data_IF_357756892154
#
_entry.id   IF_357756892154
#
_cell.length_a   1.000
_cell.length_b   1.000
_cell.length_c   1.000
_cell.angle_alpha   90.00
_cell.angle_beta   90.00
_cell.angle_gamma   90.00
#
_symmetry.space_group_name_H-M   'P 1'
#
loop_
_entity.id
_entity.type
_entity.pdbx_description
1 polymer ?
#
# COMPACT_ATOMS: atom_id res chain seq x y z
N UNK A 1 -20.95 15.51 -59.03
CA UNK A 1 -21.00 16.36 -58.70
C UNK A 1 -20.83 15.85 -56.82
N UNK A 2 -19.64 15.61 -56.56
CA UNK A 2 -19.04 16.47 -55.48
C UNK A 2 -19.63 16.07 -53.99
N UNK A 3 -19.31 15.04 -53.46
CA UNK A 3 -20.08 15.01 -52.09
C UNK A 3 -18.77 14.87 -50.86
N UNK A 4 -19.35 15.76 -49.71
CA UNK A 4 -18.26 16.59 -49.13
C UNK A 4 -17.41 15.85 -48.46
N UNK A 5 -16.13 16.70 -47.77
CA UNK A 5 -15.11 16.38 -46.70
C UNK A 5 -15.86 15.84 -45.30
N UNK A 6 -15.39 14.85 -44.65
CA UNK A 6 -15.54 14.76 -43.38
C UNK A 6 -14.38 15.22 -43.00
N UNK A 7 -14.69 16.48 -41.88
CA UNK A 7 -13.35 17.41 -41.05
C UNK A 7 -13.42 16.35 -39.84
N UNK A 8 -12.36 15.66 -39.50
CA UNK A 8 -12.53 15.36 -37.99
C UNK A 8 -11.84 16.25 -37.20
N UNK A 9 -12.58 16.64 -36.38
CA UNK A 9 -12.46 17.90 -35.44
C UNK A 9 -11.79 17.26 -34.04
N UNK A 10 -10.30 17.54 -34.10
CA UNK A 10 -9.19 17.11 -33.18
C UNK A 10 -9.28 18.47 -32.05
N UNK A 11 -10.75 17.93 -30.56
CA UNK A 11 -10.60 18.68 -29.80
C UNK A 11 -9.61 18.01 -28.53
N UNK A 12 -8.62 18.61 -28.59
CA UNK A 12 -7.41 18.84 -27.33
C UNK A 12 -8.18 19.57 -26.24
N UNK A 13 -8.47 18.41 -25.50
CA UNK A 13 -9.02 18.73 -24.42
C UNK A 13 -7.38 19.41 -23.62
N UNK A 14 -7.28 20.78 -23.72
CA UNK A 14 -5.90 21.56 -22.69
C UNK A 14 -6.89 21.21 -21.43
N UNK A 15 -6.78 20.38 -20.20
CA UNK A 15 -6.88 20.76 -18.38
C UNK A 15 -6.37 21.73 -18.28
N UNK A 16 -6.53 22.56 -17.71
CA UNK A 16 -6.00 23.78 -17.10
C UNK A 16 -5.37 23.19 -15.75
N UNK A 17 -3.93 23.23 -16.21
CA UNK A 17 -3.22 22.78 -15.00
C UNK A 17 -2.90 24.13 -13.63
N UNK A 18 -3.45 23.08 -12.60
CA UNK A 18 -3.98 24.17 -11.61
C UNK A 18 -2.37 24.35 -10.97
N UNK A 19 -2.17 25.38 -11.21
CA UNK A 19 -0.86 25.96 -10.16
C UNK A 19 -1.27 26.44 -8.99
N UNK A 20 -0.24 25.94 -7.81
CA UNK A 20 -0.87 26.42 -6.56
C UNK A 20 0.72 26.88 -5.95
N UNK A 21 0.65 28.24 -5.41
CA UNK A 21 1.49 28.68 -4.82
C UNK A 21 1.86 28.49 -3.42
N UNK A 22 3.42 28.44 -3.11
CA UNK A 22 3.98 28.11 -1.99
C UNK A 22 4.45 28.84 -1.54
N UNK A 23 4.00 29.78 -0.40
CA UNK A 23 3.90 30.90 0.38
C UNK A 23 4.64 30.68 1.59
N UNK A 24 5.82 31.25 2.56
CA UNK A 24 6.64 31.55 3.79
C UNK A 24 6.03 32.92 4.52
N UNK A 25 5.34 32.95 5.01
CA UNK A 25 5.06 34.46 6.01
C UNK A 25 6.38 34.42 6.71
N UNK A 26 5.98 35.98 7.60
CA UNK A 26 7.26 36.62 7.93
C UNK A 26 7.58 35.72 9.54
N UNK A 27 6.16 34.68 9.88
CA UNK A 27 6.06 34.04 11.03
C UNK A 27 6.99 32.32 10.65
N UNK A 28 7.60 32.32 9.24
CA UNK A 28 8.04 31.12 8.66
C UNK A 28 6.55 30.01 9.23
N UNK A 29 5.52 30.50 8.79
CA UNK A 29 4.48 29.53 8.50
C UNK A 29 4.47 29.26 7.03
N UNK A 30 4.21 28.23 6.54
CA UNK A 30 3.92 28.05 4.90
C UNK A 30 2.49 27.96 4.91
N UNK A 31 1.99 28.21 4.34
CA UNK A 31 0.41 28.10 3.28
C UNK A 31 0.64 28.01 1.74
N UNK A 32 -0.53 26.76 1.53
CA UNK A 32 -0.53 26.89 0.18
C UNK A 32 -1.79 27.51 -0.31
N UNK A 33 -1.80 28.48 -1.71
CA UNK A 33 -2.92 29.20 -1.69
C UNK A 33 -3.03 29.50 -3.80
N UNK A 34 -4.39 29.24 -3.83
CA UNK A 34 -4.34 29.67 -5.76
C UNK A 34 -3.82 30.78 -6.04
N UNK A 35 -3.96 32.02 -5.47
CA UNK A 35 -3.59 33.20 -5.73
C UNK A 35 -1.56 33.45 -5.28
N UNK A 36 -0.90 34.36 -6.17
CA UNK A 36 0.15 34.68 -6.19
C UNK A 36 0.15 35.21 -4.43
N UNK A 37 1.66 34.92 -3.85
CA UNK A 37 1.97 35.15 -2.70
C UNK A 37 1.85 36.26 -2.11
N UNK A 38 1.11 37.30 -1.16
CA UNK A 38 1.85 38.59 -0.71
C UNK A 38 2.95 39.10 -0.80
N UNK A 39 3.49 40.05 -1.24
CA UNK A 39 4.52 40.98 -1.10
C UNK A 39 5.60 40.66 -0.14
N UNK A 40 4.51 40.69 1.19
CA UNK A 40 5.82 40.26 2.90
C UNK A 40 6.26 38.88 2.64
N UNK A 41 5.42 38.12 1.79
CA UNK A 41 6.30 36.44 2.20
C UNK A 41 6.77 36.21 0.72
N UNK A 42 7.53 35.39 1.06
CA UNK A 42 8.97 34.61 0.00
C UNK A 42 7.98 33.66 -0.56
N UNK A 43 7.95 33.43 -1.93
CA UNK A 43 7.58 32.92 -3.17
C UNK A 43 8.14 31.70 -3.36
N UNK A 44 8.02 30.31 -3.63
CA UNK A 44 8.46 29.38 -4.37
C UNK A 44 7.77 28.68 -5.28
N UNK A 45 7.58 29.31 -6.37
CA UNK A 45 7.07 28.55 -7.56
C UNK A 45 7.02 26.70 -7.58
N UNK A 46 6.51 26.12 -7.26
CA UNK A 46 6.20 24.64 -7.89
C UNK A 46 5.68 24.52 -9.03
N UNK A 47 6.08 23.96 -10.16
CA UNK A 47 5.62 23.73 -11.34
C UNK A 47 5.15 22.12 -11.11
N UNK A 48 4.38 21.50 -11.09
CA UNK A 48 3.76 20.08 -10.91
C UNK A 48 3.15 20.25 -12.44
N UNK A 49 4.31 20.08 -13.30
CA UNK A 49 3.99 19.29 -14.61
C UNK A 49 3.41 17.99 -14.90
N UNK A 50 2.36 17.76 -15.07
CA UNK A 50 1.88 16.48 -15.18
C UNK A 50 2.37 15.75 -16.69
N UNK A 51 2.22 14.89 -16.43
CA UNK A 51 2.63 13.67 -17.54
C UNK A 51 3.98 14.07 -18.36
N UNK A 52 5.18 13.54 -18.37
CA UNK A 52 5.56 12.27 -19.10
C UNK A 52 7.38 12.02 -18.45
N UNK A 53 7.62 11.19 -18.22
CA UNK A 53 8.86 10.42 -17.58
C UNK A 53 9.78 10.69 -18.61
N UNK A 54 11.08 10.53 -18.04
CA UNK A 54 12.05 10.26 -18.48
C UNK A 54 13.88 10.51 -18.21
N UNK A 55 14.37 9.59 -17.18
CA UNK A 55 16.03 9.67 -16.93
C UNK A 55 16.65 10.66 -17.09
N UNK A 56 17.09 10.78 -15.82
CA UNK A 56 18.77 11.00 -15.19
C UNK A 56 18.91 11.49 -13.96
N UNK A 57 19.12 10.35 -13.11
CA UNK A 57 20.35 10.22 -12.94
C UNK A 57 20.32 9.72 -11.67
N UNK A 58 20.21 8.25 -11.22
CA UNK A 58 20.22 7.60 -10.10
C UNK A 58 20.76 6.19 -10.78
N UNK A 59 22.03 6.12 -11.16
CA UNK A 59 22.97 4.90 -11.40
C UNK A 59 24.34 5.02 -10.62
N UNK A 60 24.46 4.88 -8.99
CA UNK A 60 24.93 3.68 -8.57
C UNK A 60 24.57 3.27 -7.54
N UNK A 61 25.07 2.10 -7.04
CA UNK A 61 24.58 1.13 -5.85
C UNK A 61 23.39 0.36 -6.00
N UNK A 62 23.87 -0.44 -7.29
CA UNK A 62 22.72 -1.78 -7.09
C UNK A 62 23.69 -2.71 -8.65
N UNK A 63 24.40 -2.88 -8.78
CA UNK A 63 25.48 -3.66 -9.89
C UNK A 63 25.63 -4.89 -9.54
N UNK A 64 23.77 -5.37 -9.75
CA UNK A 64 24.34 -7.12 -10.08
C UNK A 64 24.44 -7.34 -10.86
N UNK A 65 25.72 -8.77 -10.45
CA UNK A 65 26.48 -9.23 -11.43
C UNK A 65 25.66 -9.89 -13.02
N UNK A 66 25.91 -9.72 -13.80
CA UNK A 66 25.41 -9.79 -15.44
C UNK A 66 25.49 -11.07 -15.53
N UNK A 67 24.31 -11.41 -15.04
CA UNK A 67 24.39 -13.41 -15.94
C UNK A 67 23.98 -13.43 -17.51
N UNK A 68 25.07 -13.76 -17.79
CA UNK A 68 25.18 -14.35 -19.34
C UNK A 68 24.01 -14.66 -19.65
N UNK A 69 23.06 -13.93 -20.38
CA UNK A 69 21.90 -14.74 -21.41
C UNK A 69 22.26 -15.12 -22.08
N UNK A 70 22.48 -16.11 -22.63
CA UNK A 70 21.86 -17.04 -23.92
C UNK A 70 20.50 -17.55 -24.30
N UNK A 71 20.06 -16.86 -25.38
CA UNK A 71 18.77 -16.94 -25.65
C UNK A 71 18.25 -17.71 -25.73
N UNK A 72 18.92 -19.02 -25.68
CA UNK A 72 18.09 -20.21 -26.51
C UNK A 72 17.64 -21.49 -25.10
N UNK A 73 16.74 -21.35 -24.57
CA UNK A 73 16.34 -22.10 -23.49
C UNK A 73 14.92 -21.47 -22.94
N UNK A 74 13.95 -21.09 -24.03
CA UNK A 74 12.38 -21.07 -22.97
C UNK A 74 12.06 -22.56 -22.32
N UNK A 75 12.69 -22.85 -21.15
CA UNK A 75 12.09 -24.14 -20.38
C UNK A 75 10.53 -23.42 -20.39
N UNK A 76 9.95 -23.96 -20.31
CA UNK A 76 7.76 -24.09 -20.29
C UNK A 76 8.39 -23.81 -18.69
N UNK A 77 8.32 -22.84 -17.72
CA UNK A 77 7.66 -22.80 -16.33
C UNK A 77 6.15 -24.04 -16.51
N UNK A 78 5.81 -24.87 -15.98
CA UNK A 78 5.15 -25.62 -15.74
C UNK A 78 4.28 -24.69 -14.85
N UNK A 79 2.59 -24.83 -15.41
CA UNK A 79 1.79 -24.34 -14.73
C UNK A 79 1.76 -24.32 -13.39
N UNK A 80 2.30 -23.84 -12.42
CA UNK A 80 1.83 -23.86 -10.50
C UNK A 80 0.51 -24.41 -10.56
N UNK A 81 -0.08 -25.64 -10.32
CA UNK A 81 -1.09 -26.31 -9.57
C UNK A 81 -1.10 -25.97 -8.05
N UNK A 82 -1.67 -24.75 -7.21
CA UNK A 82 -1.55 -24.34 -5.69
C UNK A 82 -2.47 -25.83 -5.50
N UNK A 83 -2.11 -26.26 -4.70
CA UNK A 83 -3.72 -27.11 -3.62
C UNK A 83 -3.82 -26.42 -2.69
N UNK A 84 -4.77 -26.27 -2.42
CA UNK A 84 -5.52 -25.16 -1.28
C UNK A 84 -5.93 -25.76 -0.15
N UNK A 85 -5.60 -27.21 -0.30
CA UNK A 85 -6.08 -27.87 1.32
C UNK A 85 -4.25 -27.57 2.28
N UNK A 86 -3.57 -27.31 2.19
CA UNK A 86 -2.67 -27.28 3.23
C UNK A 86 -2.86 -26.36 4.37
N UNK A 87 -3.07 -26.68 5.22
CA UNK A 87 -3.18 -26.64 6.54
C UNK A 87 -1.66 -26.18 7.23
N UNK A 88 -1.54 -24.86 7.87
CA UNK A 88 -0.42 -24.01 8.61
C UNK A 88 -0.09 -24.92 9.61
N UNK A 89 1.18 -24.72 9.71
CA UNK A 89 1.78 -25.48 10.95
C UNK A 89 1.30 -25.13 12.07
N UNK A 90 0.83 -25.66 13.51
CA UNK A 90 0.49 -25.34 14.59
C UNK A 90 2.02 -24.54 15.41
N UNK A 91 2.17 -23.49 15.99
CA UNK A 91 3.21 -22.94 16.38
C UNK A 91 3.37 -23.88 17.60
N UNK A 92 2.27 -24.30 18.52
CA UNK A 92 2.47 -25.40 19.48
C UNK A 92 3.40 -26.92 19.19
N UNK A 93 4.19 -27.01 18.42
CA UNK A 93 4.67 -28.69 18.29
C UNK A 93 6.05 -28.62 18.78
N UNK A 94 6.58 -29.60 20.00
CA UNK A 94 7.91 -29.75 20.15
C UNK A 94 8.82 -30.65 19.24
N UNK A 95 9.62 -29.65 18.92
CA UNK A 95 10.50 -30.60 17.35
C UNK A 95 10.78 -31.53 18.24
N UNK A 96 11.01 -33.23 17.73
CA UNK A 96 12.17 -34.18 17.97
C UNK A 96 12.62 -34.35 16.82
N UNK A 97 13.89 -34.34 17.25
CA UNK A 97 15.24 -34.13 15.90
C UNK A 97 14.64 -35.81 15.21
N UNK A 98 14.84 -35.26 13.74
CA UNK A 98 15.58 -35.50 12.52
C UNK A 98 15.07 -35.75 11.12
N UNK A 99 15.57 -34.80 10.53
CA UNK A 99 16.05 -34.60 9.17
C UNK A 99 16.90 -33.30 8.22
N UNK A 100 17.83 -33.28 7.87
CA UNK A 100 18.20 -32.19 7.28
C UNK A 100 17.29 -32.28 5.67
N UNK A 101 17.43 -31.13 5.33
CA UNK A 101 16.97 -31.11 3.85
C UNK A 101 15.25 -30.67 3.19
N UNK A 102 14.76 -30.07 4.29
CA UNK A 102 13.33 -29.24 3.58
C UNK A 102 13.16 -27.90 3.44
N UNK A 103 14.10 -26.83 3.79
CA UNK A 103 14.42 -25.60 4.02
C UNK A 103 13.99 -24.54 2.62
N UNK A 104 14.16 -25.37 1.71
CA UNK A 104 13.58 -24.67 0.09
C UNK A 104 11.45 -24.54 0.43
N UNK A 105 10.91 -25.46 0.85
CA UNK A 105 9.37 -25.79 0.95
C UNK A 105 9.06 -24.62 2.03
N UNK A 106 9.60 -24.30 3.34
CA UNK A 106 9.51 -23.34 4.22
C UNK A 106 9.37 -22.16 3.75
N UNK A 107 10.31 -21.44 2.78
CA UNK A 107 10.50 -20.21 2.48
C UNK A 107 9.60 -19.88 1.21
N UNK A 108 9.12 -20.98 0.18
CA UNK A 108 8.12 -20.74 -0.46
C UNK A 108 6.53 -20.52 -0.49
N UNK A 109 6.72 -21.21 1.05
CA UNK A 109 5.57 -21.50 1.98
C UNK A 109 5.23 -19.90 2.39
N UNK A 110 6.16 -19.22 3.01
CA UNK A 110 6.43 -18.06 3.92
C UNK A 110 6.10 -16.66 2.73
N UNK A 111 6.43 -16.73 1.51
CA UNK A 111 6.54 -15.90 0.79
C UNK A 111 5.14 -16.10 0.20
N UNK A 112 4.08 -17.14 -0.16
CA UNK A 112 2.84 -17.22 -0.04
C UNK A 112 2.03 -16.67 0.36
N UNK A 113 2.46 -16.98 1.61
CA UNK A 113 1.40 -16.11 2.55
C UNK A 113 2.04 -14.56 2.88
N UNK A 114 2.96 -14.55 2.59
CA UNK A 114 3.27 -12.86 2.93
C UNK A 114 2.75 -12.34 1.87
N UNK A 115 2.86 -12.61 0.26
CA UNK A 115 1.87 -12.07 -0.85
C UNK A 115 0.56 -12.21 -0.19
N UNK A 116 -0.23 -13.12 0.12
CA UNK A 116 -1.63 -13.25 0.79
C UNK A 116 -1.86 -12.10 1.97
N UNK A 117 -1.02 -11.53 2.98
CA UNK A 117 -0.85 -10.76 3.98
C UNK A 117 -1.32 -9.49 3.17
N UNK A 118 -0.35 -9.21 2.11
CA UNK A 118 -0.83 -7.96 1.16
C UNK A 118 -2.08 -7.51 0.20
N UNK A 119 -2.12 -9.09 -0.14
CA UNK A 119 -3.55 -8.84 -0.75
C UNK A 119 -4.59 -8.67 0.11
N UNK A 120 -4.58 -9.07 1.58
CA UNK A 120 -5.52 -9.03 2.50
C UNK A 120 -5.76 -7.56 2.97
N UNK A 121 -4.29 -7.04 3.01
CA UNK A 121 -4.05 -5.45 3.52
C UNK A 121 -4.13 -4.86 2.46
N UNK A 122 -4.07 -4.97 1.12
CA UNK A 122 -4.45 -4.13 0.10
C UNK A 122 -5.94 -4.39 -0.01
N UNK A 123 -6.71 -5.10 0.28
CA UNK A 123 -8.29 -5.04 0.33
C UNK A 123 -8.56 -3.78 1.45
N UNK A 124 -8.19 -3.44 2.39
CA UNK A 124 -8.37 -1.92 2.94
C UNK A 124 -8.22 -0.73 2.95
N UNK A 125 -7.78 -0.99 1.67
CA UNK A 125 -7.23 0.32 1.04
C UNK A 125 -8.49 1.67 0.89
N UNK A 126 -9.71 1.06 0.60
CA UNK A 126 -10.73 2.06 0.62
C UNK A 126 -11.21 2.50 1.53
N UNK A 127 -11.11 1.63 2.63
CA UNK A 127 -11.69 1.77 4.23
C UNK A 127 -10.18 3.01 4.93
N UNK A 128 -9.06 2.53 4.59
CA UNK A 128 -7.86 3.32 4.92
C UNK A 128 -8.19 5.20 4.12
N UNK A 129 -8.41 5.09 3.12
CA UNK A 129 -8.88 6.34 2.49
C UNK A 129 -10.32 6.68 2.51
N UNK A 130 -11.29 6.31 3.02
CA UNK A 130 -12.81 6.92 3.80
C UNK A 130 -12.44 7.64 4.77
N UNK A 131 -11.45 6.40 5.89
CA UNK A 131 -11.33 7.31 7.00
C UNK A 131 -10.41 8.27 7.34
N UNK A 132 -9.29 8.15 6.36
CA UNK A 132 -8.74 9.68 6.07
C UNK A 132 -9.62 10.88 5.63
N UNK A 133 -10.16 10.76 4.91
CA UNK A 133 -11.34 11.44 4.34
C UNK A 133 -12.24 11.98 5.42
N UNK A 134 -12.63 11.24 6.46
CA UNK A 134 -13.32 11.49 7.05
C UNK A 134 -13.06 12.52 7.99
N UNK A 135 -11.80 12.05 8.74
CA UNK A 135 -10.86 12.67 9.72
C UNK A 135 -10.77 14.43 8.91
N UNK A 136 -10.07 14.47 7.87
CA UNK A 136 -9.92 15.62 6.96
C UNK A 136 -11.34 16.40 6.99
N UNK A 137 -12.46 15.86 7.16
CA UNK A 137 -13.93 16.60 7.00
C UNK A 137 -14.37 17.16 8.75
N UNK A 138 -14.10 15.66 9.03
CA UNK A 138 -15.15 16.27 10.61
C UNK A 138 -13.96 16.47 11.44
N UNK A 139 -12.82 16.01 11.48
CA UNK A 139 -11.38 16.91 12.43
C UNK A 139 -11.51 15.63 13.26
N UNK A 140 -12.41 14.07 13.39
CA UNK A 140 -12.20 13.38 14.17
C UNK A 140 -12.27 11.81 13.32
N UNK A 141 -11.79 10.91 14.06
CA UNK A 141 -11.31 9.76 13.49
C UNK A 141 -13.20 9.31 13.69
N UNK A 142 -13.16 8.18 12.58
CA UNK A 142 -14.32 8.29 12.46
C UNK A 142 -14.75 6.57 13.93
N UNK A 143 -15.73 6.42 14.35
CA UNK A 143 -15.58 5.63 15.61
C UNK A 143 -15.95 4.26 14.89
N UNK A 144 -17.03 4.05 14.35
CA UNK A 144 -17.33 2.70 13.20
C UNK A 144 -17.38 2.71 11.57
N UNK A 145 -17.46 1.91 10.95
CA UNK A 145 -17.35 2.07 9.63
C UNK A 145 -18.74 2.45 9.08
N UNK A 146 -20.11 2.64 9.87
CA UNK A 146 -20.90 3.69 9.64
C UNK A 146 -20.94 4.87 9.17
N UNK A 147 -19.69 5.66 10.39
CA UNK A 147 -19.66 6.85 10.06
C UNK A 147 -18.45 7.35 8.54
N UNK A 148 -18.09 6.55 7.94
CA UNK A 148 -17.33 6.28 6.93
C UNK A 148 -18.65 5.47 5.65
N UNK A 149 -20.00 5.39 5.79
CA UNK A 149 -20.83 4.81 5.44
C UNK A 149 -20.59 4.00 4.49
N UNK A 150 -19.93 2.94 5.55
CA UNK A 150 -19.73 1.59 5.14
C UNK A 150 -20.37 0.25 6.15
N UNK A 151 -20.62 -0.68 5.45
CA UNK A 151 -21.42 -1.49 6.51
C UNK A 151 -20.53 -2.70 6.69
N UNK A 152 -20.39 -3.20 7.73
CA UNK A 152 -19.57 -4.41 9.05
C UNK A 152 -19.73 -5.52 7.56
N UNK A 153 -20.98 -6.17 7.21
CA UNK A 153 -21.42 -7.37 6.38
C UNK A 153 -21.48 -7.41 5.22
N UNK A 154 -20.64 -6.01 4.62
CA UNK A 154 -19.84 -6.06 3.42
C UNK A 154 -18.53 -6.07 3.71
N UNK A 155 -18.12 -5.92 4.87
CA UNK A 155 -16.46 -6.29 4.79
C UNK A 155 -15.39 -7.49 4.56
N UNK A 156 -16.52 -8.73 4.96
CA UNK A 156 -16.45 -10.04 4.73
C UNK A 156 -15.61 -10.17 3.26
N UNK A 157 -14.47 -11.29 3.35
CA UNK A 157 -14.00 -11.45 2.28
C UNK A 157 -13.37 -12.56 1.59
N UNK A 158 -12.96 -12.90 1.16
CA UNK A 158 -11.76 -14.48 1.00
C UNK A 158 -10.74 -14.20 2.15
N UNK A 159 -9.99 -13.42 2.38
CA UNK A 159 -9.00 -12.71 3.17
C UNK A 159 -9.19 -12.98 4.39
N UNK A 160 -10.61 -11.86 4.63
CA UNK A 160 -11.23 -11.09 5.96
C UNK A 160 -11.92 -11.61 6.30
N UNK A 161 -11.54 -12.02 7.54
CA UNK A 161 -13.12 -12.41 8.71
C UNK A 161 -13.89 -10.99 9.02
N UNK A 162 -13.01 -10.17 9.59
CA UNK A 162 -13.89 -8.86 10.13
C UNK A 162 -13.19 -7.60 9.95
N UNK A 163 -13.41 -6.37 10.00
CA UNK A 163 -12.42 -5.15 10.20
C UNK A 163 -13.55 -4.49 11.13
N UNK A 164 -13.24 -3.72 12.11
CA UNK A 164 -13.14 -2.86 13.20
C UNK A 164 -12.52 -1.82 13.25
N UNK A 165 -12.94 -0.29 14.03
CA UNK A 165 -12.32 0.88 13.55
C UNK A 165 -12.37 0.95 15.03
N UNK A 166 -10.98 0.83 15.68
CA UNK A 166 -10.21 1.23 17.11
C UNK A 166 -9.46 2.07 17.55
N UNK A 167 -9.39 3.00 18.23
CA UNK A 167 -8.09 3.78 18.89
C UNK A 167 -7.59 4.23 17.63
N UNK A 168 -7.77 5.05 16.58
CA UNK A 168 -7.39 5.20 15.64
C UNK A 168 -6.97 4.68 14.67
N UNK A 169 -7.54 3.07 14.19
CA UNK A 169 -6.42 1.70 13.86
C UNK A 169 -7.45 1.37 13.10
N UNK A 170 -7.39 0.67 11.37
CA UNK A 170 -8.12 -0.12 11.50
C UNK A 170 -7.50 -1.38 11.47
N UNK A 171 -8.34 -2.62 12.23
CA UNK A 171 -7.99 -3.75 12.58
C UNK A 171 -8.81 -4.71 11.64
N UNK A 172 -8.05 -5.65 11.16
CA UNK A 172 -8.58 -6.65 10.12
C UNK A 172 -8.96 -7.98 10.78
N UNK A 173 -8.94 -8.57 11.33
CA UNK A 173 -9.51 -9.86 11.87
C UNK A 173 -9.22 -11.15 10.21
N UNK A 174 -8.35 -11.91 10.26
CA UNK A 174 -8.24 -12.44 8.75
C UNK A 174 -8.85 -13.88 9.16
N UNK A 175 -9.23 -14.17 8.03
CA UNK A 175 -9.80 -15.94 8.18
C UNK A 175 -9.24 -16.49 8.54
N UNK A 176 -9.49 -18.23 8.80
CA UNK A 176 -8.66 -19.45 9.37
C UNK A 176 -7.68 -20.28 9.27
N UNK A 177 -7.94 -19.40 7.69
CA UNK A 177 -6.92 -19.84 6.82
C UNK A 177 -5.31 -19.38 7.06
N UNK A 178 -5.39 -17.93 7.56
CA UNK A 178 -4.04 -17.56 8.12
C UNK A 178 -3.77 -18.18 9.21
N UNK A 179 -4.26 -19.04 9.85
CA UNK A 179 -4.53 -19.23 11.79
C UNK A 179 -5.11 -18.72 12.39
N UNK A 180 -5.43 -19.23 13.62
CA UNK A 180 -5.97 -18.68 14.46
C UNK A 180 -5.41 -17.37 15.15
N UNK A 181 -6.86 -16.47 15.61
CA UNK A 181 -6.69 -15.28 15.85
C UNK A 181 -5.79 -14.19 14.83
N UNK A 182 -5.43 -14.69 14.00
CA UNK A 182 -4.17 -13.71 12.80
C UNK A 182 -5.42 -12.58 12.77
N UNK A 183 -4.33 -11.74 12.91
CA UNK A 183 -5.12 -9.91 12.23
C UNK A 183 -3.66 -8.89 11.96
N UNK A 184 -4.54 -8.32 11.13
CA UNK A 184 -3.72 -6.76 10.16
C UNK A 184 -4.32 -5.80 10.57
N UNK A 185 -3.33 -4.59 11.37
CA UNK A 185 -3.68 -3.58 12.68
C UNK A 185 -2.95 -2.90 10.87
N UNK A 186 -3.92 -1.63 10.75
CA UNK A 186 -3.49 -0.49 10.26
C UNK A 186 -3.65 0.68 10.50
N UNK A 187 -2.44 1.59 10.96
CA UNK A 187 -2.70 2.51 12.04
C UNK A 187 -2.00 4.03 10.51
N UNK A 188 -3.05 5.06 11.13
CA UNK A 188 -2.41 6.46 10.47
C UNK A 188 -1.49 7.15 11.22
N UNK A 189 0.01 7.22 10.28
CA UNK A 189 0.91 8.28 11.00
C UNK A 189 1.01 9.19 10.36
N UNK A 190 0.73 10.84 10.80
CA UNK A 190 0.82 11.99 10.20
C UNK A 190 2.22 12.52 10.11
N UNK A 191 2.73 12.78 8.50
CA UNK A 191 4.13 13.10 8.42
C UNK A 191 3.53 15.03 7.97
N UNK A 192 4.86 15.33 7.57
CA UNK A 192 4.99 16.60 7.43
C UNK A 192 3.68 17.90 7.62
N UNK A 193 4.49 17.23 9.00
CA UNK A 193 3.26 18.99 10.24
C UNK A 193 1.73 18.23 10.17
N UNK A 194 1.23 17.50 9.88
CA UNK A 194 0.07 16.68 9.35
C UNK A 194 -0.78 17.05 8.03
N UNK A 195 0.28 17.16 7.01
CA UNK A 195 -0.46 17.08 5.74
C UNK A 195 0.03 16.13 4.40
N UNK A 196 0.24 14.81 5.29
CA UNK A 196 0.27 14.24 4.71
C UNK A 196 -0.01 12.70 5.57
N UNK A 197 -0.49 11.82 5.30
CA UNK A 197 -0.73 10.21 5.90
C UNK A 197 0.00 9.50 5.64
N UNK A 198 0.85 8.68 6.17
CA UNK A 198 1.52 7.51 6.29
C UNK A 198 0.90 6.10 7.13
N UNK A 199 0.90 5.39 6.18
CA UNK A 199 -0.05 4.06 6.84
C UNK A 199 1.02 3.05 7.35
N UNK A 200 1.22 2.77 8.59
CA UNK A 200 1.81 1.87 9.04
C UNK A 200 1.22 0.41 9.01
N UNK A 201 1.72 -0.60 8.98
CA UNK A 201 0.60 -1.73 8.92
C UNK A 201 1.46 -2.83 9.49
N UNK A 202 0.61 -3.62 10.38
CA UNK A 202 1.25 -4.77 11.89
C UNK A 202 0.62 -5.85 11.48
N UNK A 203 0.64 -6.82 11.74
CA UNK A 203 0.27 -7.98 11.80
C UNK A 203 1.22 -9.00 12.85
N UNK A 204 0.13 -9.63 13.62
CA UNK A 204 1.02 -11.36 14.51
C UNK A 204 1.36 -12.77 13.59
N UNK A 205 2.73 -12.39 12.71
CA UNK A 205 3.20 -13.49 11.86
C UNK A 205 4.13 -13.38 12.20
N UNK A 206 4.65 -14.36 12.42
CA UNK A 206 6.37 -14.87 13.03
C UNK A 206 7.42 -13.95 11.96
N UNK A 207 8.58 -13.43 12.66
CA UNK A 207 9.60 -12.80 11.45
C UNK A 207 9.83 -13.29 10.83
N UNK A 208 9.66 -14.50 10.96
CA UNK A 208 9.94 -15.33 9.10
C UNK A 208 9.53 -15.27 8.54
N UNK A 209 8.17 -15.03 8.49
CA UNK A 209 7.03 -14.35 7.02
C UNK A 209 7.24 -12.84 7.11
N UNK A 210 7.15 -11.89 8.20
CA UNK A 210 7.08 -10.79 7.88
C UNK A 210 8.04 -10.21 8.67
N UNK A 211 9.76 -9.58 7.92
CA UNK A 211 10.10 -8.90 8.43
C UNK A 211 9.90 -8.00 9.89
N UNK A 212 10.63 -8.08 10.74
CA UNK A 212 10.65 -7.36 12.04
C UNK A 212 10.89 -5.56 11.71
N UNK A 213 11.39 -5.43 10.53
CA UNK A 213 11.91 -3.91 10.18
C UNK A 213 11.27 -4.10 8.34
N UNK A 214 10.51 -3.90 8.18
CA UNK A 214 10.17 -3.31 6.48
C UNK A 214 10.48 -1.73 6.58
N UNK A 215 11.73 -1.22 5.97
CA UNK A 215 12.08 -0.33 5.23
C UNK A 215 10.84 -0.08 3.90
N UNK A 216 10.23 0.23 4.01
CA UNK A 216 8.58 0.04 2.88
C UNK A 216 7.63 0.09 3.11
N UNK A 217 6.71 0.22 2.59
CA UNK A 217 5.43 0.21 2.71
C UNK A 217 4.30 -1.41 3.02
N UNK A 218 5.63 -2.37 3.62
CA UNK A 218 4.72 -3.73 3.80
C UNK A 218 4.40 -3.57 5.57
N UNK A 219 4.18 -4.74 5.71
CA UNK A 219 3.21 -5.16 6.81
C UNK A 219 4.58 -5.71 7.86
N UNK A 220 4.52 -5.37 9.22
CA UNK A 220 5.58 -5.67 10.24
C UNK A 220 5.15 -6.56 10.81
N UNK A 221 5.87 -7.94 11.83
CA UNK A 221 5.48 -8.61 12.43
C UNK A 221 5.73 -7.58 13.96
N UNK A 222 4.39 -8.14 14.75
CA UNK A 222 4.28 -7.59 16.04
C UNK A 222 3.13 -8.51 16.97
N UNK A 223 3.59 -8.84 17.55
CA UNK A 223 2.81 -9.74 18.92
C UNK A 223 1.69 -8.69 19.51
N UNK A 224 0.56 -9.26 19.45
CA UNK A 224 -0.86 -8.33 19.63
C UNK A 224 -0.71 -8.64 21.34
N UNK A 225 -0.66 -8.52 22.78
CA UNK A 225 -1.04 -8.91 23.23
C UNK A 225 -2.50 -8.94 23.88
#
# INVERSE_FOLDING_TARGET
MRSKLIILALCILSQPTLAYYKCTNSNNKVTYQKYPCSEESKETAVRVDGDEAVHKEYNDIYSLPNADRNPRTVRKLKPYVYDDNIELPDDNEKVEKTEPDNEGTSYQRALVLRSKIYSARASLQPIMMASAMYYVTEGEWPRSLSDIGMDESSMHSRDIDSVELAEQQIIAKLNASYGINKKIIVTPHWVMSGTNIEWHCHANFSSKVLPESSIGSGCQSKAFD
#
